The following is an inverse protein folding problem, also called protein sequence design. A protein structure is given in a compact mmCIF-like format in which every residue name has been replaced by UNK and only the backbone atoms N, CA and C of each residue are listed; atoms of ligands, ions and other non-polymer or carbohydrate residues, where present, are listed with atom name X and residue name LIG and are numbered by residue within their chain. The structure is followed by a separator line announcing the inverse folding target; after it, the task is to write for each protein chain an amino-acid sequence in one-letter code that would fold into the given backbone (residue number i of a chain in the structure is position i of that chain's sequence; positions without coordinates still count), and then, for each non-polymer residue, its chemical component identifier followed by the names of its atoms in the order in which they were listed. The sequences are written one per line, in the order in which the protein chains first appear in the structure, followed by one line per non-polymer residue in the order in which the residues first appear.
data_IF_452529399792
#
_entry.id   IF_452529399792
#
_cell.length_a   1.000
_cell.length_b   1.000
_cell.length_c   1.000
_cell.angle_alpha   90.00
_cell.angle_beta   90.00
_cell.angle_gamma   90.00
#
_symmetry.space_group_name_H-M   'P 1'
#
loop_
_entity.id
_entity.type
_entity.pdbx_description
1 polymer ?
#
# COMPACT_ATOMS: atom_id res chain seq x y z
N UNK A 1 -2.20 -18.59 8.60
CA UNK A 1 -2.49 -18.26 7.34
C UNK A 1 -3.01 -16.72 7.21
N UNK A 2 -2.24 -16.15 5.90
CA UNK A 2 -1.98 -14.41 5.74
C UNK A 2 -3.49 -14.02 5.42
N UNK A 3 -3.50 -12.54 6.04
CA UNK A 3 -4.39 -12.05 5.87
C UNK A 3 -3.73 -11.01 5.20
N UNK A 4 -3.95 -10.56 3.56
CA UNK A 4 -3.34 -9.83 2.67
C UNK A 4 -3.81 -8.35 2.35
N UNK A 5 -2.80 -7.43 2.84
CA UNK A 5 -3.43 -6.28 3.18
C UNK A 5 -3.64 -5.43 1.36
N UNK A 6 -3.12 -6.17 0.38
CA UNK A 6 -2.96 -5.02 -0.76
C UNK A 6 -3.11 -6.51 -1.94
N UNK A 7 -4.14 -6.02 -2.66
CA UNK A 7 -4.15 -7.11 -3.88
C UNK A 7 -5.46 -6.42 -5.12
N UNK A 8 -5.32 -6.93 -6.47
CA UNK A 8 -5.56 -5.80 -7.06
C UNK A 8 -7.01 -7.49 -8.40
N UNK A 9 -8.00 -7.27 -8.28
CA UNK A 9 -8.77 -8.23 -9.32
C UNK A 9 -9.49 -7.72 -10.35
N UNK A 10 -9.50 -8.14 -11.62
CA UNK A 10 -10.32 -7.60 -12.51
C UNK A 10 -11.45 -8.83 -13.11
N UNK A 11 -13.10 -8.61 -13.28
CA UNK A 11 -13.49 -8.88 -13.81
C UNK A 11 -12.90 -9.73 -15.37
N UNK A 12 -12.46 -8.70 -16.23
CA UNK A 12 -11.88 -8.38 -17.27
C UNK A 12 -10.38 -8.61 -17.61
N UNK A 13 -9.45 -9.16 -18.57
CA UNK A 13 -8.28 -9.03 -18.70
C UNK A 13 -8.85 -7.71 -19.06
N UNK A 14 -7.48 -7.00 -18.78
CA UNK A 14 -6.84 -5.46 -18.90
C UNK A 14 -5.72 -5.33 -19.60
N UNK A 15 -6.37 -4.87 -21.30
CA UNK A 15 -5.38 -5.00 -22.52
C UNK A 15 -4.01 -3.77 -22.34
N UNK A 16 -4.27 -2.84 -21.27
CA UNK A 16 -3.57 -1.64 -21.66
C UNK A 16 -2.03 -1.62 -21.21
N UNK A 17 -1.76 -2.16 -19.54
CA UNK A 17 -0.89 -1.92 -18.99
C UNK A 17 -0.07 -3.06 -18.53
N UNK A 18 -1.04 -4.15 -17.73
CA UNK A 18 -0.27 -5.17 -17.50
C UNK A 18 -1.67 -6.15 -17.22
N UNK A 19 -1.20 -7.91 -17.11
CA UNK A 19 -1.59 -8.63 -16.95
C UNK A 19 -2.51 -8.91 -15.83
N UNK A 20 -3.30 -8.36 -15.35
CA UNK A 20 -4.18 -8.55 -14.05
C UNK A 20 -4.99 -9.35 -14.03
N UNK A 21 -4.60 -9.88 -12.09
CA UNK A 21 -5.65 -11.05 -12.35
C UNK A 21 -7.08 -10.96 -12.32
N UNK A 22 -8.13 -11.99 -12.58
CA UNK A 22 -9.28 -12.50 -12.18
C UNK A 22 -9.33 -12.81 -11.25
N UNK A 23 -10.74 -13.07 -10.36
CA UNK A 23 -11.36 -12.97 -8.71
C UNK A 23 -10.56 -14.58 -8.76
N UNK A 24 -10.76 -15.60 -9.46
CA UNK A 24 -10.78 -16.81 -9.64
C UNK A 24 -8.81 -17.17 -9.67
N UNK A 25 -8.32 -16.62 -10.63
CA UNK A 25 -7.24 -16.42 -10.61
C UNK A 25 -6.51 -15.59 -9.34
N UNK A 26 -6.51 -14.99 -8.74
CA UNK A 26 -6.28 -14.39 -7.43
C UNK A 26 -5.95 -15.50 -6.65
N UNK A 27 -7.69 -16.13 -6.28
CA UNK A 27 -7.87 -17.11 -5.24
C UNK A 27 -6.85 -18.05 -5.34
N UNK A 28 -6.62 -18.77 -6.78
CA UNK A 28 -5.31 -19.97 -6.80
C UNK A 28 -4.29 -19.02 -6.61
N UNK A 29 -3.59 -17.78 -6.71
CA UNK A 29 -2.98 -17.54 -6.06
C UNK A 29 -2.76 -17.27 -4.97
N UNK A 30 -3.65 -16.61 -4.21
CA UNK A 30 -3.56 -16.73 -2.69
C UNK A 30 -3.39 -18.23 -2.15
N UNK A 31 -4.16 -18.97 -2.26
CA UNK A 31 -3.94 -20.01 -1.93
C UNK A 31 -2.68 -20.93 -2.14
N UNK A 32 -1.86 -20.58 -2.91
CA UNK A 32 -0.50 -20.84 -3.40
C UNK A 32 0.60 -20.18 -2.40
N UNK A 33 0.07 -19.57 -1.81
CA UNK A 33 0.94 -18.48 -1.00
C UNK A 33 -0.02 -18.57 0.46
N UNK A 34 -0.47 -19.64 0.63
CA UNK A 34 -1.32 -19.86 2.06
C UNK A 34 -2.34 -18.47 2.61
N UNK A 35 -2.57 -17.67 1.80
CA UNK A 35 -3.23 -16.29 2.25
C UNK A 35 -4.49 -17.00 2.08
N UNK A 36 -5.09 -16.56 3.39
CA UNK A 36 -7.09 -16.83 3.90
C UNK A 36 -7.94 -15.88 2.99
N UNK A 37 -7.47 -14.32 2.87
CA UNK A 37 -8.21 -13.75 2.46
C UNK A 37 -7.64 -12.38 2.35
N UNK A 38 -8.01 -11.36 1.12
CA UNK A 38 -7.28 -10.29 0.66
C UNK A 38 -7.95 -9.45 0.25
N UNK A 39 -7.60 -7.62 0.53
CA UNK A 39 -7.86 -6.87 0.33
C UNK A 39 -8.32 -6.69 -1.11
N UNK A 40 -9.47 -6.54 -1.70
CA UNK A 40 -9.22 -6.06 -3.12
C UNK A 40 -9.06 -4.16 -3.15
N UNK A 41 -8.30 -3.62 -3.78
CA UNK A 41 -8.19 -2.29 -4.40
C UNK A 41 -8.33 -1.54 -5.41
N UNK A 42 -9.27 -0.76 -5.63
CA UNK A 42 -9.69 -0.52 -7.22
C UNK A 42 -8.84 0.72 -7.26
N UNK A 43 -8.56 0.90 -8.74
CA UNK A 43 -7.80 1.88 -9.38
C UNK A 43 -8.76 2.90 -9.79
N UNK A 44 -9.00 3.61 -9.89
CA UNK A 44 -9.20 4.83 -9.95
C UNK A 44 -8.96 6.33 -10.73
N UNK A 45 -7.95 6.42 -10.43
CA UNK A 45 -7.11 7.97 -10.73
C UNK A 45 -6.89 7.67 -12.64
N UNK A 46 -7.10 8.79 -13.21
CA UNK A 46 -6.75 9.26 -14.71
C UNK A 46 -5.20 9.12 -15.60
N UNK A 47 -4.13 8.58 -14.81
CA UNK A 47 -2.91 8.29 -14.47
C UNK A 47 -2.39 6.97 -15.49
N UNK A 48 -3.39 6.41 -14.95
CA UNK A 48 -3.27 4.48 -15.65
C UNK A 48 -5.07 4.23 -15.99
N UNK A 49 -5.08 3.88 -17.43
CA UNK A 49 -6.51 3.77 -17.88
C UNK A 49 -6.75 2.60 -17.03
N UNK A 50 -6.73 2.15 -16.45
CA UNK A 50 -7.36 0.70 -15.46
C UNK A 50 -8.91 0.70 -15.80
N UNK A 51 -10.01 0.70 -15.98
CA UNK A 51 -11.33 0.97 -15.92
C UNK A 51 -12.15 0.51 -14.79
N UNK A 52 -11.97 0.43 -13.70
CA UNK A 52 -12.65 -0.09 -12.46
C UNK A 52 -13.37 0.94 -11.89
N UNK A 53 -14.50 -0.12 -10.75
CA UNK A 53 -15.36 0.86 -10.29
C UNK A 53 -15.42 0.18 -8.84
N UNK A 54 -16.05 1.54 -7.91
CA UNK A 54 -15.88 0.65 -6.21
C UNK A 54 -16.95 -0.43 -6.54
N UNK A 55 -18.12 -0.45 -7.48
CA UNK A 55 -18.59 -1.55 -7.24
C UNK A 55 -18.43 -2.79 -7.83
N UNK A 56 -17.49 -2.77 -8.87
CA UNK A 56 -16.64 -3.94 -9.48
C UNK A 56 -15.82 -4.85 -8.13
N UNK A 57 -15.70 -3.94 -7.39
CA UNK A 57 -15.02 -3.99 -6.12
C UNK A 57 -15.81 -5.03 -4.80
N UNK A 58 -17.00 -4.59 -5.04
CA UNK A 58 -17.69 -4.96 -3.78
C UNK A 58 -18.69 -6.30 -4.85
N UNK A 59 -18.95 -6.14 -5.77
CA UNK A 59 -19.48 -7.22 -6.65
C UNK A 59 -18.53 -8.12 -6.47
N UNK A 60 -17.26 -8.32 -6.71
CA UNK A 60 -16.33 -9.61 -6.09
C UNK A 60 -16.86 -9.88 -4.96
N UNK A 61 -16.35 -9.01 -3.79
CA UNK A 61 -16.87 -9.42 -2.67
C UNK A 61 -17.68 -9.87 -2.29
N UNK A 62 -18.64 -9.63 -2.39
CA UNK A 62 -20.43 -10.18 -2.40
C UNK A 62 -20.28 -12.10 -3.10
N UNK A 63 -19.36 -11.88 -4.16
CA UNK A 63 -19.20 -13.21 -4.96
C UNK A 63 -18.10 -14.03 -4.09
N UNK A 64 -17.55 -13.51 -3.06
CA UNK A 64 -16.27 -14.22 -2.75
C UNK A 64 -16.04 -13.87 -1.39
N UNK A 65 -17.06 -13.69 -0.59
CA UNK A 65 -16.98 -13.12 0.83
C UNK A 65 -16.14 -13.81 1.77
N UNK A 66 -15.67 -15.15 1.96
CA UNK A 66 -14.57 -15.17 2.46
C UNK A 66 -13.41 -15.05 2.21
N UNK A 67 -13.29 -14.82 1.01
CA UNK A 67 -12.09 -14.63 0.14
C UNK A 67 -11.40 -12.83 0.45
N UNK A 68 -12.18 -12.14 -0.27
CA UNK A 68 -12.50 -10.52 -0.65
C UNK A 68 -12.85 -9.66 0.78
N UNK A 69 -11.87 -8.48 0.87
CA UNK A 69 -12.15 -7.60 1.80
C UNK A 69 -12.11 -6.35 0.70
N UNK A 70 -13.64 -5.95 0.46
CA UNK A 70 -13.74 -4.46 -0.19
C UNK A 70 -12.98 -3.41 0.41
N UNK A 71 -12.43 -2.55 -0.45
CA UNK A 71 -11.75 -1.19 0.02
C UNK A 71 -12.21 -0.57 -1.22
N UNK A 72 -12.33 0.59 -0.79
CA UNK A 72 -12.83 1.53 -2.07
C UNK A 72 -11.92 2.76 -2.38
N UNK A 73 -11.65 3.63 -2.90
CA UNK A 73 -11.20 5.01 -4.04
C UNK A 73 -11.79 5.41 -4.40
N UNK A 74 -11.45 6.61 -4.49
CA UNK A 74 -12.06 8.32 -4.73
C UNK A 74 -11.21 8.71 -5.16
N UNK A 75 -10.67 9.32 -6.90
CA UNK A 75 -10.15 10.23 -7.23
C UNK A 75 -9.68 11.55 -6.47
N UNK A 76 -9.01 12.21 -5.72
CA UNK A 76 -9.47 13.53 -5.16
C UNK A 76 -9.53 14.93 -5.80
N UNK A 77 -9.81 14.47 -7.43
CA UNK A 77 -9.84 15.81 -8.28
C UNK A 77 -11.84 15.24 -8.40
N UNK A 78 -12.56 14.32 -7.93
CA UNK A 78 -14.03 13.81 -8.39
C UNK A 78 -14.94 15.15 -7.67
N UNK A 79 -16.21 14.79 -8.42
CA UNK A 79 -17.37 15.78 -8.12
C UNK A 79 -16.63 16.76 -8.77
N UNK A 80 -16.24 17.65 -8.17
CA UNK A 80 -16.07 19.60 -8.48
C UNK A 80 -15.04 19.64 -8.53
N UNK A 81 -14.08 18.95 -8.92
CA UNK A 81 -12.43 18.82 -8.91
C UNK A 81 -12.30 20.22 -7.93
N UNK A 82 -12.38 20.20 -6.83
CA UNK A 82 -12.64 21.25 -5.79
C UNK A 82 -11.71 20.88 -4.70
N UNK A 83 -10.65 21.49 -3.98
CA UNK A 83 -10.48 20.40 -2.57
C UNK A 83 -11.66 20.82 -1.30
N UNK A 84 -12.76 21.65 -1.86
CA UNK A 84 -13.54 21.12 -1.07
C UNK A 84 -15.22 20.43 -1.27
N UNK A 85 -15.04 19.75 -2.44
CA UNK A 85 -15.55 18.73 -3.03
C UNK A 85 -16.24 17.72 -1.88
N UNK A 86 -17.22 17.40 -1.17
CA UNK A 86 -17.76 16.26 -0.58
C UNK A 86 -17.31 15.19 -0.56
N UNK A 87 -16.80 14.93 -0.73
CA UNK A 87 -16.01 13.62 -0.81
C UNK A 87 -16.07 12.31 0.28
N UNK A 88 -16.51 12.88 1.59
CA UNK A 88 -16.41 11.98 2.49
C UNK A 88 -18.41 11.62 2.45
N UNK A 89 -19.02 12.06 1.45
CA UNK A 89 -20.43 11.72 1.12
C UNK A 89 -20.37 9.83 0.38
N UNK A 90 -19.33 9.92 -0.45
CA UNK A 90 -18.82 8.83 -1.23
C UNK A 90 -18.03 7.91 -0.46
N UNK A 91 -17.33 8.36 0.76
CA UNK A 91 -16.78 7.66 1.51
C UNK A 91 -17.62 6.59 2.57
N UNK A 92 -18.47 7.46 3.03
CA UNK A 92 -19.63 7.13 3.91
C UNK A 92 -20.46 5.84 3.23
N UNK A 93 -20.32 6.26 1.86
CA UNK A 93 -21.79 5.48 1.10
C UNK A 93 -21.31 4.10 1.06
N UNK A 94 -19.49 3.96 0.89
CA UNK A 94 -19.00 2.76 0.20
C UNK A 94 -18.53 1.77 1.56
N UNK A 95 -18.46 2.87 2.62
CA UNK A 95 -18.13 2.48 4.29
C UNK A 95 -19.66 1.69 4.48
N UNK A 96 -20.73 2.01 4.43
CA UNK A 96 -22.27 1.77 4.66
C UNK A 96 -22.24 0.44 3.97
N UNK A 97 -21.41 -0.14 2.76
CA UNK A 97 -21.44 -1.12 2.07
C UNK A 97 -20.54 -2.19 2.58
N UNK A 98 -19.85 -1.55 3.36
CA UNK A 98 -19.16 -3.03 3.66
C UNK A 98 -17.44 -2.79 3.56
N UNK A 99 -17.04 -1.43 2.81
CA UNK A 99 -15.57 -1.04 2.55
C UNK A 99 -15.29 -0.99 3.44
N UNK A 100 -14.00 -0.83 3.97
CA UNK A 100 -13.02 -1.29 5.11
C UNK A 100 -11.56 0.03 4.85
N UNK A 101 -11.74 0.22 3.83
CA UNK A 101 -10.80 0.90 3.76
C UNK A 101 -10.30 2.27 2.78
N UNK A 102 -9.80 3.07 2.00
CA UNK A 102 -9.46 3.85 1.04
C UNK A 102 -8.35 3.23 0.51
N UNK A 103 -7.84 3.14 -0.64
CA UNK A 103 -6.93 2.98 -1.80
C UNK A 103 -6.68 1.75 -2.95
N UNK A 104 -5.67 1.82 -3.62
CA UNK A 104 -4.48 2.53 -3.10
C UNK A 104 -4.81 4.22 -3.65
N UNK A 105 -4.35 5.16 -3.47
CA UNK A 105 -4.00 6.14 -3.41
C UNK A 105 -2.83 6.83 -4.14
N UNK A 106 -2.93 7.01 -5.21
CA UNK A 106 -2.26 6.76 -6.21
C UNK A 106 -2.45 8.08 -7.70
N UNK A 107 -3.07 8.95 -7.92
CA UNK A 107 -3.03 10.20 -8.29
C UNK A 107 -1.93 10.75 -8.41
N UNK A 108 -1.31 11.10 -9.64
CA UNK A 108 0.39 11.82 -9.94
C UNK A 108 -0.23 13.51 -9.37
N UNK A 109 -0.33 13.98 -8.29
CA UNK A 109 -0.38 15.22 -7.19
C UNK A 109 0.66 14.87 -5.80
N UNK A 110 0.86 16.43 -5.76
CA UNK A 110 1.42 16.29 -4.64
C UNK A 110 1.01 15.73 -3.14
N UNK A 111 1.62 15.67 -2.31
CA UNK A 111 0.40 14.73 -1.42
C UNK A 111 -0.42 15.90 -0.01
N UNK A 112 0.62 17.61 -0.75
CA UNK A 112 0.14 18.46 0.16
C UNK A 112 -0.85 19.04 -0.82
N UNK A 113 -1.56 18.98 -1.74
CA UNK A 113 -2.27 18.96 -2.91
C UNK A 113 -4.02 19.42 -1.89
N UNK A 114 -4.06 20.57 -1.93
CA UNK A 114 -5.51 21.09 -1.14
C UNK A 114 -6.54 19.64 -1.55
N UNK A 115 -6.94 19.10 -3.00
CA UNK A 115 -7.46 18.43 -3.37
C UNK A 115 -7.17 17.05 -2.27
N UNK A 116 -5.60 16.48 -2.18
CA UNK A 116 -5.26 15.33 -1.85
C UNK A 116 -5.32 15.22 0.31
N UNK A 117 -5.57 16.70 -0.02
CA UNK A 117 -5.85 16.89 1.69
C UNK A 117 -7.00 16.93 2.13
N UNK A 118 -7.84 17.43 1.56
CA UNK A 118 -9.25 16.76 1.77
C UNK A 118 -9.78 15.52 1.19
N UNK A 119 -9.03 14.45 0.65
CA UNK A 119 -9.35 13.41 0.52
C UNK A 119 -8.59 12.85 2.08
N UNK A 120 -7.88 13.00 2.23
CA UNK A 120 -7.33 12.28 3.78
C UNK A 120 -8.31 12.60 5.06
N UNK A 121 -8.68 14.31 4.69
CA UNK A 121 -9.49 14.94 6.02
C UNK A 121 -10.83 13.99 5.71
N UNK A 122 -11.40 13.74 4.32
CA UNK A 122 -13.07 13.28 4.70
C UNK A 122 -12.39 11.66 4.96
N UNK A 123 -11.32 10.74 4.54
CA UNK A 123 -11.23 9.36 5.25
C UNK A 123 -11.16 9.34 6.98
N UNK A 124 -10.22 10.43 7.27
CA UNK A 124 -10.04 10.87 8.76
C UNK A 124 -12.00 11.24 9.18
N UNK A 125 -12.33 11.85 8.68
CA UNK A 125 -13.70 12.09 9.27
C UNK A 125 -14.51 11.14 9.64
N UNK A 126 -14.80 9.79 8.29
CA UNK A 126 -15.31 8.59 8.09
C UNK A 126 -14.53 7.63 8.89
N UNK A 127 -13.59 7.51 9.41
CA UNK A 127 -12.93 6.85 10.56
C UNK A 127 -12.20 5.89 8.80
N UNK A 128 -11.77 5.61 7.96
CA UNK A 128 -11.53 4.36 7.45
C UNK A 128 -9.53 5.10 6.90
N UNK A 129 -9.06 3.71 7.21
CA UNK A 129 -7.82 3.74 6.88
C UNK A 129 -7.54 3.84 5.42
N UNK A 130 -6.23 4.44 5.17
CA UNK A 130 -5.93 4.63 3.66
C UNK A 130 -4.49 3.77 3.50
N UNK A 131 -4.30 3.44 2.23
CA UNK A 131 -3.39 2.90 1.48
C UNK A 131 -2.56 4.46 1.02
N UNK A 132 -1.02 4.57 0.60
CA UNK A 132 -0.59 5.71 0.22
C UNK A 132 0.25 5.41 -0.59
N UNK A 133 0.40 5.48 -1.88
CA UNK A 133 1.32 4.73 -2.59
C UNK A 133 2.16 6.17 -3.25
N UNK A 134 3.34 5.93 -3.57
CA UNK A 134 4.31 7.19 -3.21
C UNK A 134 4.66 7.16 -4.90
N UNK A 135 5.11 8.50 -5.21
CA UNK A 135 5.74 8.56 -6.67
C UNK A 135 7.06 9.96 -6.16
N UNK A 136 8.07 9.47 -7.19
CA UNK A 136 9.57 10.44 -7.01
C UNK A 136 9.26 11.53 -8.28
N UNK A 137 8.14 11.47 -9.19
CA UNK A 137 8.05 12.61 -9.64
C UNK A 137 6.90 13.34 -9.62
N UNK A 138 6.92 14.42 -10.58
CA UNK A 138 5.62 15.22 -10.97
C UNK A 138 5.87 14.88 -12.32
N UNK A 139 4.33 14.82 -12.53
CA UNK A 139 4.46 14.28 -14.03
C UNK A 139 4.42 12.79 -15.00
N UNK A 140 4.32 12.63 -15.60
CA UNK A 140 4.82 11.33 -16.06
C UNK A 140 4.56 9.84 -15.62
N UNK A 141 3.96 9.88 -14.31
CA UNK A 141 3.83 8.28 -13.17
C UNK A 141 2.36 8.37 -13.13
N UNK A 142 2.68 7.60 -11.59
CA UNK A 142 1.37 7.56 -11.00
C UNK A 142 1.71 7.76 -9.38
N UNK A 143 1.16 8.07 -8.33
CA UNK A 143 1.43 7.69 -6.97
C UNK A 143 1.63 9.64 -6.47
N UNK A 144 1.26 10.07 -5.11
CA UNK A 144 1.78 10.76 -4.87
C UNK A 144 2.85 11.60 -4.45
N UNK A 145 3.09 12.59 -5.07
CA UNK A 145 4.88 13.27 -5.29
C UNK A 145 5.34 13.54 -3.99
N UNK A 146 6.24 13.39 -3.43
CA UNK A 146 6.51 13.72 -2.04
C UNK A 146 8.49 14.12 -2.77
N UNK A 147 8.87 15.24 -1.37
CA UNK A 147 10.02 15.36 -1.73
C UNK A 147 11.24 14.08 -0.97
N UNK A 148 12.17 14.54 -1.28
CA UNK A 148 13.32 13.49 -0.29
C UNK A 148 13.30 13.70 1.36
N UNK A 149 12.99 12.69 1.99
CA UNK A 149 13.14 12.82 3.86
C UNK A 149 11.43 12.70 3.92
N UNK A 150 10.22 12.55 2.31
CA UNK A 150 8.69 12.37 2.88
C UNK A 150 8.30 13.79 4.19
N UNK A 151 8.65 15.01 3.93
CA UNK A 151 8.00 16.15 4.54
C UNK A 151 6.64 16.40 4.16
N UNK A 152 5.96 16.05 3.32
CA UNK A 152 4.54 16.13 3.03
C UNK A 152 3.69 15.27 3.71
N UNK A 153 4.23 14.08 3.37
CA UNK A 153 3.48 12.51 4.21
C UNK A 153 4.20 13.03 5.59
N UNK A 154 4.95 13.49 6.45
CA UNK A 154 5.02 14.18 8.10
C UNK A 154 4.22 15.39 8.22
N UNK A 155 4.02 15.82 7.46
CA UNK A 155 3.32 17.19 7.80
C UNK A 155 1.51 16.57 7.48
N UNK A 156 1.27 15.77 7.09
CA UNK A 156 -0.44 14.68 6.84
C UNK A 156 -0.53 13.86 8.01
N UNK A 157 0.32 13.32 8.38
CA UNK A 157 0.30 12.45 9.79
C UNK A 157 0.32 13.50 11.07
N UNK A 158 1.09 14.69 10.72
CA UNK A 158 0.68 15.42 11.93
C UNK A 158 -0.89 16.43 12.21
N UNK A 159 -1.24 16.38 10.89
CA UNK A 159 -2.30 17.10 10.20
C UNK A 159 -3.45 16.41 10.97
N UNK A 160 -3.48 15.01 10.52
CA UNK A 160 -4.83 13.96 11.06
C UNK A 160 -4.43 12.91 11.30
N UNK A 161 -4.08 13.11 12.57
CA UNK A 161 -3.88 12.42 14.09
C UNK A 161 -4.57 10.94 14.27
N UNK A 162 -5.84 11.27 13.44
CA UNK A 162 -6.25 10.03 14.08
C UNK A 162 -6.69 9.16 12.72
N UNK A 163 -6.29 9.89 11.35
CA UNK A 163 -6.07 8.64 9.99
C UNK A 163 -4.93 7.88 10.15
N UNK A 164 -5.38 6.73 10.23
CA UNK A 164 -4.19 5.60 9.64
C UNK A 164 -3.80 5.62 8.67
N UNK A 165 -2.46 5.75 8.19
CA UNK A 165 -2.00 5.50 6.66
C UNK A 165 -0.95 4.60 6.61
N UNK A 166 -1.44 3.79 5.67
CA UNK A 166 -0.59 2.83 5.55
C UNK A 166 0.64 3.47 4.27
N UNK A 167 1.83 3.29 4.61
CA UNK A 167 2.74 3.43 3.58
C UNK A 167 2.83 2.81 2.46
N UNK A 168 3.54 2.77 1.21
CA UNK A 168 3.28 1.31 0.20
C UNK A 168 4.32 2.19 -1.17
N UNK A 169 4.84 1.33 -1.60
CA UNK A 169 5.55 1.63 -3.06
C UNK A 169 6.91 2.04 -2.98
N UNK A 170 7.68 2.45 -4.26
CA UNK A 170 9.12 2.56 -4.16
C UNK A 170 9.98 3.61 -3.48
N UNK A 171 8.81 4.69 -3.68
CA UNK A 171 9.45 5.87 -2.26
C UNK A 171 8.86 5.57 -1.26
N UNK A 172 8.42 5.20 -0.58
CA UNK A 172 8.24 5.07 0.80
C UNK A 172 9.49 4.25 1.32
N UNK A 173 9.49 2.86 0.80
CA UNK A 173 10.18 1.91 0.99
C UNK A 173 11.69 1.93 0.72
N UNK A 174 11.81 3.01 0.07
CA UNK A 174 13.46 3.76 0.08
C UNK A 174 13.96 4.08 1.10
N UNK A 175 12.86 4.74 1.74
CA UNK A 175 13.23 5.97 2.98
C UNK A 175 13.69 5.31 4.06
N UNK A 176 13.29 3.78 4.36
CA UNK A 176 13.89 3.12 5.26
C UNK A 176 15.55 3.36 5.49
N UNK A 177 16.21 3.80 4.57
CA UNK A 177 17.49 4.37 5.07
C UNK A 177 17.92 5.51 4.49
N UNK A 178 18.82 6.15 4.86
CA UNK A 178 19.35 7.34 4.33
C UNK A 178 19.56 7.19 3.48
N UNK A 179 18.81 8.35 2.01
CA UNK A 179 19.02 7.73 0.73
C UNK A 179 20.61 8.00 0.25
N UNK A 180 21.44 7.74 -0.81
CA UNK A 180 22.57 8.14 -0.96
C UNK A 180 22.43 8.96 -2.24
N UNK A 181 21.42 8.86 -3.14
CA UNK A 181 20.86 9.82 -4.21
C UNK A 181 19.33 9.85 -4.17
N UNK A 182 19.02 10.57 -4.68
CA UNK A 182 17.11 11.05 -4.92
C UNK A 182 16.90 9.67 -5.83
N UNK A 183 17.71 9.28 -6.75
CA UNK A 183 16.98 8.68 -7.85
C UNK A 183 17.24 6.78 -7.07
N UNK A 184 17.14 6.52 -5.67
CA UNK A 184 16.96 5.36 -5.46
C UNK A 184 15.54 5.34 -4.93
N UNK A 185 14.67 6.44 -5.22
CA UNK A 185 13.33 6.69 -4.89
C UNK A 185 12.37 5.95 -6.30
N UNK A 186 13.41 5.95 -7.48
CA UNK A 186 12.60 5.76 -8.51
C UNK A 186 12.35 3.96 -8.73
N UNK A 187 11.24 3.79 -9.44
CA UNK A 187 10.84 2.33 -9.64
C UNK A 187 10.62 1.82 -11.51
N UNK A 188 10.92 1.35 -12.45
CA UNK A 188 10.53 0.97 -13.74
C UNK A 188 9.57 -0.05 -13.73
N UNK A 189 7.61 1.65 -13.73
CA UNK A 189 6.89 0.72 -13.68
C UNK A 189 6.26 1.73 -14.91
N UNK A 190 5.12 0.93 -15.48
CA UNK A 190 4.24 1.76 -16.57
C UNK A 190 4.98 2.22 -17.71
N UNK A 191 5.01 3.46 -18.05
CA UNK A 191 5.01 4.62 -18.69
C UNK A 191 6.82 5.32 -19.00
N UNK A 192 7.44 4.90 -17.70
CA UNK A 192 8.83 5.25 -17.79
C UNK A 192 9.66 4.45 -18.34
N UNK A 193 10.45 5.05 -19.50
CA UNK A 193 11.55 4.43 -19.55
C UNK A 193 13.01 4.12 -18.27
N UNK A 194 13.47 2.83 -18.58
CA UNK A 194 14.80 2.46 -17.77
C UNK A 194 15.95 4.02 -17.34
N UNK A 195 16.11 4.28 -18.73
CA UNK A 195 16.90 5.78 -18.27
C UNK A 195 16.13 6.91 -17.62
N UNK A 196 14.71 7.16 -17.41
CA UNK A 196 14.28 8.13 -16.40
C UNK A 196 14.22 7.72 -15.23
N UNK A 197 13.98 6.37 -14.54
CA UNK A 197 14.15 5.42 -13.72
C UNK A 197 15.35 5.51 -12.77
N UNK A 198 15.52 6.15 -11.86
CA UNK A 198 16.69 5.36 -10.50
C UNK A 198 16.78 4.44 -10.23
N UNK A 199 17.72 3.95 -9.37
CA UNK A 199 17.94 2.22 -9.02
C UNK A 199 17.53 1.72 -7.64
N UNK A 200 16.73 1.26 -7.32
CA UNK A 200 16.78 0.45 -5.67
C UNK A 200 17.95 0.57 -5.56
N UNK A 201 18.22 0.95 -4.23
CA UNK A 201 19.28 0.26 -3.15
C UNK A 201 19.16 -0.93 -3.09
N UNK A 202 20.26 -1.51 -3.42
CA UNK A 202 20.30 -3.28 -2.46
C UNK A 202 21.45 -3.31 -1.63
N UNK A 203 21.93 -2.16 -1.02
CA UNK A 203 23.15 -2.57 -0.24
C UNK A 203 22.83 -2.34 1.18
N UNK A 204 23.14 -2.88 2.03
CA UNK A 204 22.98 -2.93 4.05
C UNK A 204 22.51 -1.57 4.27
N UNK A 205 21.58 -1.48 5.07
CA UNK A 205 21.17 -0.29 5.91
C UNK A 205 22.57 0.33 6.98
N UNK A 206 23.06 0.99 6.30
CA UNK A 206 23.91 2.00 6.97
C UNK A 206 23.16 2.89 8.18
N UNK A 207 22.78 3.73 7.67
CA UNK A 207 21.77 4.98 8.36
C UNK A 207 20.41 4.79 8.19
N UNK A 208 19.55 5.07 9.45
CA UNK A 208 18.11 5.07 9.22
C UNK A 208 17.68 5.90 8.13
N UNK A 209 16.71 6.00 7.33
CA UNK A 209 16.09 6.90 6.96
C UNK A 209 14.69 7.70 7.18
N UNK A 210 13.99 8.62 6.47
CA UNK A 210 12.66 9.04 7.16
C UNK A 210 11.85 8.01 7.70
N UNK A 211 11.88 6.89 7.10
CA UNK A 211 10.43 6.05 7.61
C UNK A 211 10.56 5.56 9.03
N UNK A 212 11.48 5.38 9.28
CA UNK A 212 11.82 4.67 10.76
C UNK A 212 11.98 5.87 12.07
N UNK A 213 11.98 6.70 11.62
CA UNK A 213 12.13 8.42 12.20
C UNK A 213 10.29 8.51 12.31
N UNK A 214 9.74 8.63 11.18
CA UNK A 214 8.49 8.79 11.04
C UNK A 214 7.25 7.84 11.88
N UNK A 215 7.43 6.70 12.27
CA UNK A 215 7.17 5.56 12.39
C UNK A 215 7.32 5.69 13.94
N UNK A 216 8.50 5.99 14.36
CA UNK A 216 8.64 6.12 15.86
C UNK A 216 8.08 7.93 16.67
N UNK A 217 7.92 8.54 15.55
CA UNK A 217 7.03 9.53 16.00
C UNK A 217 5.70 9.95 15.55
N UNK A 218 5.13 9.10 15.00
CA UNK A 218 3.81 9.28 14.48
C UNK A 218 3.05 8.08 14.62
N UNK A 219 2.39 7.77 15.53
CA UNK A 219 1.35 6.34 16.04
C UNK A 219 0.47 5.96 14.78
N UNK A 220 0.16 6.35 14.25
CA UNK A 220 -0.88 6.90 12.75
C UNK A 220 -0.43 6.39 11.81
N UNK A 221 1.17 6.42 11.41
CA UNK A 221 1.89 5.40 10.09
C UNK A 221 2.39 4.45 10.53
N UNK A 222 1.37 3.42 9.58
CA UNK A 222 1.67 1.95 9.37
C UNK A 222 1.96 1.62 8.15
N UNK A 223 2.15 0.62 8.05
CA UNK A 223 3.00 -0.15 7.21
C UNK A 223 2.30 -1.35 6.39
N UNK A 224 2.54 -0.83 5.16
CA UNK A 224 2.15 -1.80 4.17
C UNK A 224 3.39 -2.64 3.08
N UNK A 225 3.49 -3.91 3.62
CA UNK A 225 4.78 -4.53 3.26
C UNK A 225 4.80 -5.48 1.68
N UNK A 226 3.72 -5.03 1.18
CA UNK A 226 3.48 -5.16 -0.36
C UNK A 226 4.65 -4.91 -1.30
N UNK A 227 4.64 -5.59 -2.15
CA UNK A 227 5.18 -5.14 -3.02
C UNK A 227 6.88 -5.32 -3.32
N UNK A 228 7.88 -6.10 -4.41
CA UNK A 228 9.41 -6.20 -4.33
C UNK A 228 9.96 -5.24 -3.59
N UNK A 229 9.36 -3.87 -3.60
CA UNK A 229 9.99 -2.68 -2.87
C UNK A 229 10.24 -2.81 -1.19
N UNK A 230 8.92 -3.23 -0.88
CA UNK A 230 9.27 -3.40 0.75
C UNK A 230 10.15 -5.02 0.89
N UNK A 231 9.97 -5.87 -0.32
CA UNK A 231 10.83 -7.19 0.11
C UNK A 231 12.12 -6.83 0.11
N UNK A 232 12.69 -6.19 -0.49
CA UNK A 232 13.86 -5.25 -1.04
C UNK A 232 14.35 -4.87 0.12
N UNK A 233 14.06 -3.81 0.88
CA UNK A 233 13.65 -2.60 1.99
C UNK A 233 14.06 -3.67 3.28
N UNK A 234 13.08 -4.87 3.60
CA UNK A 234 13.45 -5.34 4.37
C UNK A 234 14.95 -6.71 4.27
N UNK A 235 15.02 -7.32 3.07
CA UNK A 235 15.74 -7.99 2.77
C UNK A 235 17.47 -7.73 2.50
N UNK A 236 17.33 -6.60 2.07
CA UNK A 236 18.58 -6.32 1.98
C UNK A 236 19.42 -6.33 2.96
N UNK A 237 19.67 -5.96 4.12
CA UNK A 237 20.10 -6.15 5.13
C UNK A 237 19.52 -7.26 6.33
N UNK A 238 20.58 -8.39 6.37
CA UNK A 238 19.73 -9.50 7.36
C UNK A 238 19.63 -9.40 8.19
N UNK A 239 19.74 -8.22 9.40
CA UNK A 239 20.24 -8.11 11.17
C UNK A 239 18.89 -7.04 10.51
N UNK A 240 19.16 -5.86 9.95
CA UNK A 240 18.01 -4.83 10.13
C UNK A 240 17.18 -5.34 9.97
N UNK A 241 16.12 -5.57 8.83
CA UNK A 241 15.00 -6.11 8.47
C UNK A 241 14.55 -6.78 9.29
N UNK A 242 14.59 -8.07 10.18
CA UNK A 242 13.47 -8.39 10.99
C UNK A 242 13.65 -7.81 12.72
N UNK A 243 14.61 -6.97 13.12
CA UNK A 243 15.08 -6.11 14.35
C UNK A 243 13.69 -4.60 14.03
N UNK A 244 13.60 -4.45 12.59
CA UNK A 244 12.65 -3.12 12.49
C UNK A 244 11.25 -3.83 12.45
N UNK A 245 10.96 -5.05 11.73
CA UNK A 245 9.97 -5.40 11.93
C UNK A 245 9.46 -6.39 13.50
N UNK A 246 10.57 -6.29 14.46
CA UNK A 246 9.87 -6.72 15.40
C UNK A 246 9.66 -5.12 16.51
N UNK A 247 10.36 -4.39 15.84
CA UNK A 247 10.38 -3.09 16.56
C UNK A 247 8.56 -2.61 16.28
N UNK A 248 8.11 -2.69 14.99
CA UNK A 248 7.11 -1.99 14.30
C UNK A 248 5.62 -2.88 14.59
N UNK A 249 6.12 -4.43 14.79
CA UNK A 249 4.96 -5.19 14.66
C UNK A 249 4.00 -5.23 14.95
N UNK A 250 3.44 -3.98 15.60
CA UNK A 250 1.51 -3.54 15.76
C UNK A 250 1.51 -2.73 14.85
N UNK A 251 2.44 -2.27 13.82
CA UNK A 251 1.90 -1.56 12.88
C UNK A 251 2.22 -1.93 11.00
N UNK A 252 2.99 -3.09 11.58
CA UNK A 252 3.03 -3.71 9.68
C UNK A 252 2.32 -4.65 9.40
N UNK A 253 2.03 -4.86 8.27
CA UNK A 253 0.75 -5.67 7.53
C UNK A 253 1.49 -6.38 6.35
N UNK A 254 1.13 -7.81 6.42
CA UNK A 254 1.20 -8.50 5.49
C UNK A 254 0.52 -7.88 4.07
N UNK A 255 1.47 -7.96 2.94
CA UNK A 255 0.70 -7.84 1.99
C UNK A 255 1.23 -8.62 0.41
N UNK A 256 0.64 -8.23 -0.31
CA UNK A 256 1.09 -9.25 -1.66
C UNK A 256 1.85 -7.89 -3.04
N UNK A 257 0.31 -7.01 -3.26
CA UNK A 257 0.55 -6.32 -4.44
C UNK A 257 0.27 -7.26 -5.81
N UNK A 258 -0.69 -8.06 -5.60
CA UNK A 258 -1.09 -9.12 -6.47
C UNK A 258 -1.66 -8.41 -7.71
N UNK A 259 -0.69 -7.69 -8.47
CA UNK A 259 -1.49 -7.19 -9.67
C UNK A 259 -1.25 -7.68 -11.28
N UNK A 260 0.02 -8.32 -10.83
CA UNK A 260 0.52 -9.23 -12.29
C UNK A 260 0.50 -10.94 -12.36
N UNK A 261 -0.42 -11.53 -13.21
CA UNK A 261 -0.19 -13.15 -12.95
C UNK A 261 0.70 -13.86 -13.37
N UNK A 262 2.16 -12.77 -13.83
CA UNK A 262 3.14 -13.47 -14.14
C UNK A 262 4.17 -13.53 -12.80
N UNK A 263 3.81 -13.13 -11.61
CA UNK A 263 4.24 -12.83 -10.33
C UNK A 263 3.16 -13.30 -9.48
N UNK A 264 3.80 -15.23 -8.90
CA UNK A 264 2.44 -15.20 -8.21
C UNK A 264 2.99 -16.08 -6.69
N UNK A 265 4.31 -15.79 -7.14
CA UNK A 265 5.81 -16.37 -6.30
C UNK A 265 5.91 -15.01 -4.61
N UNK A 266 5.01 -15.11 -3.74
CA UNK A 266 5.43 -14.34 -2.28
C UNK A 266 6.30 -14.47 -1.72
N UNK A 267 8.13 -13.75 -2.09
CA UNK A 267 9.18 -14.42 -0.88
C UNK A 267 8.81 -14.05 0.43
N UNK A 268 8.10 -12.63 0.63
CA UNK A 268 8.03 -12.12 1.56
C UNK A 268 7.43 -13.47 2.76
N UNK A 269 6.12 -14.04 2.04
CA UNK A 269 5.53 -15.44 2.77
C UNK A 269 6.71 -16.19 3.47
N UNK A 270 7.17 -16.56 2.65
CA UNK A 270 8.29 -17.62 3.44
C UNK A 270 9.41 -17.09 4.02
N UNK A 271 9.91 -15.64 3.55
CA UNK A 271 10.65 -15.08 4.26
C UNK A 271 10.43 -14.48 6.00
N UNK A 272 9.14 -14.53 6.10
CA UNK A 272 8.47 -13.93 7.63
C UNK A 272 8.52 -15.56 8.00
N UNK A 273 8.12 -16.43 7.55
CA UNK A 273 8.65 -17.79 8.00
C UNK A 273 9.72 -18.32 8.62
N UNK A 274 10.70 -18.21 7.56
CA UNK A 274 11.82 -18.70 8.15
C UNK A 274 12.86 -17.55 8.95
N UNK A 275 12.52 -16.47 9.30
CA UNK A 275 12.67 -15.60 10.48
C UNK A 275 12.56 -15.70 11.75
N UNK A 276 10.88 -16.40 11.70
CA UNK A 276 10.04 -16.67 12.75
C UNK A 276 11.12 -17.94 13.14
N UNK A 277 11.05 -19.38 12.26
CA UNK A 277 11.35 -20.75 12.66
C UNK A 277 12.93 -20.10 13.25
N UNK A 278 13.92 -19.63 12.69
CA UNK A 278 15.09 -19.29 13.01
C UNK A 278 15.29 -17.97 14.13
N UNK A 279 13.91 -17.73 14.90
CA UNK A 279 14.18 -16.63 16.29
C UNK A 279 14.91 -15.39 15.80
N UNK A 280 14.56 -15.25 14.35
CA UNK A 280 15.49 -13.25 14.17
C UNK A 280 14.16 -12.45 14.49
N UNK A 281 12.41 -12.94 14.09
CA UNK A 281 11.62 -12.13 14.35
C UNK A 281 10.95 -13.04 15.95
N UNK A 282 10.12 -12.66 16.99
CA UNK A 282 9.21 -13.29 17.62
C UNK A 282 8.19 -13.97 16.88
N UNK A 283 7.56 -15.28 17.64
CA UNK A 283 6.30 -15.74 17.33
C UNK A 283 5.05 -14.62 17.00
N UNK A 284 5.17 -13.54 18.05
CA UNK A 284 4.35 -12.62 18.91
C UNK A 284 4.24 -11.68 17.54
N UNK A 285 5.57 -11.53 17.20
CA UNK A 285 5.52 -10.50 15.94
C UNK A 285 5.11 -11.19 14.66
N UNK A 286 5.66 -11.69 14.33
CA UNK A 286 4.93 -13.07 12.88
C UNK A 286 3.26 -13.12 13.15
N UNK A 287 2.65 -13.57 13.86
CA UNK A 287 1.15 -13.54 14.69
C UNK A 287 0.51 -12.44 14.39
N UNK A 288 1.10 -10.70 14.57
CA UNK A 288 0.24 -9.28 14.28
C UNK A 288 0.56 -8.91 12.61
N UNK A 289 1.61 -9.37 12.56
CA UNK A 289 2.24 -9.19 10.99
C UNK A 289 1.58 -10.21 9.95
N UNK A 290 1.59 -11.53 10.30
CA UNK A 290 0.72 -12.39 9.14
C UNK A 290 -0.42 -11.75 9.13
N UNK A 291 -1.55 -11.62 10.54
CA UNK A 291 -3.10 -11.47 10.50
C UNK A 291 -3.78 -10.49 11.41
N UNK A 292 -3.16 -10.53 12.82
CA UNK A 292 -4.10 -10.18 13.76
C UNK A 292 -3.84 -8.77 13.97
N UNK A 293 -2.92 -7.89 12.91
CA UNK A 293 -3.19 -6.49 12.89
C UNK A 293 -4.23 -6.10 11.75
N UNK A 294 -4.45 -6.73 10.69
CA UNK A 294 -5.62 -6.60 9.47
C UNK A 294 -7.08 -6.62 10.23
N UNK A 295 -7.02 -7.99 11.26
CA UNK A 295 -8.67 -8.14 11.80
C UNK A 295 -8.84 -6.63 12.27
N UNK A 296 -7.65 -6.42 13.34
CA UNK A 296 -7.83 -5.45 14.40
C UNK A 296 -7.97 -4.03 13.45
N UNK A 297 -7.12 -3.65 12.50
CA UNK A 297 -7.67 -2.29 11.83
C UNK A 297 -8.71 -3.00 10.93
N UNK A 298 -8.88 -3.53 10.49
CA UNK A 298 -10.57 -3.78 9.19
C UNK A 298 -11.62 -4.14 9.67
N UNK A 299 -11.88 -4.44 11.43
CA UNK A 299 -12.32 -5.03 11.92
C UNK A 299 -13.43 -6.40 11.63
N UNK A 300 -12.89 -7.46 11.32
CA UNK A 300 -12.85 -8.87 10.65
C UNK A 300 -13.58 -9.72 11.51
#
# INVERSE_FOLDING_TARGET
MYIDIHSHAYWKPVPFVTKFFTPEALIAAQDKNGIEKGVLLPVVNCEIYLPQTNEDILDMAEKYPDRFIPFCNVDPRAMTNSPDAPLDQILRYYKDRGCKGVGEIMPNLEVMDPKVQNLFHCAEKVGLPVIYDGSDVKDGDFGLYDDPGLPQLEHTLQRFPKLTILGHGPVFWAEIARLETVGERGYVFGFRSADQVGRINHNPIREEGAVPKLLRKYPNLHLDLSDGTAYNALTRDPEYGPAFLEEFQDRAYFGTDFCNTDYTDIKLARTLLEWRDQGKISKAAFHKIERENAIRLLNL
#
